data_IF_421370245986
#
_entry.id   IF_421370245986
#
_cell.length_a   1.000
_cell.length_b   1.000
_cell.length_c   1.000
_cell.angle_alpha   90.00
_cell.angle_beta   90.00
_cell.angle_gamma   90.00
#
_symmetry.space_group_name_H-M   'P 1'
#
loop_
_entity.id
_entity.type
_entity.pdbx_description
1 polymer ?
#
# COMPACT_ATOMS: atom_id res chain seq x y z
N UNK A 1 7.27 -1.05 -13.79
CA UNK A 1 7.37 -1.73 -12.93
C UNK A 1 8.35 -2.43 -13.04
N UNK A 2 9.40 -2.54 -12.05
CA UNK A 2 10.74 -3.06 -12.08
C UNK A 2 10.66 -3.81 -11.08
N UNK A 3 10.33 -5.23 -11.99
CA UNK A 3 10.00 -6.87 -11.74
C UNK A 3 11.33 -6.92 -10.65
N UNK A 4 12.26 -6.44 -10.33
CA UNK A 4 13.61 -6.58 -9.44
C UNK A 4 13.41 -6.58 -7.90
N UNK A 5 12.20 -5.30 -8.02
CA UNK A 5 12.10 -5.13 -6.34
C UNK A 5 11.22 -6.17 -5.83
N UNK A 6 10.28 -6.91 -6.17
CA UNK A 6 9.78 -8.63 -5.56
C UNK A 6 10.32 -9.22 -5.57
N UNK A 7 11.99 -9.43 -6.48
CA UNK A 7 12.85 -10.32 -6.54
C UNK A 7 13.61 -10.50 -5.26
N UNK A 8 13.97 -9.07 -4.61
CA UNK A 8 14.82 -8.77 -3.68
C UNK A 8 14.23 -9.14 -2.40
N UNK A 9 12.51 -9.01 -2.62
CA UNK A 9 11.94 -9.66 -1.31
C UNK A 9 11.89 -10.81 -0.72
N UNK A 10 11.59 -11.70 -1.97
CA UNK A 10 12.23 -12.99 -1.89
C UNK A 10 13.33 -13.47 -1.86
N UNK A 11 14.80 -13.01 -2.03
CA UNK A 11 15.95 -12.83 -1.28
C UNK A 11 15.96 -12.77 -0.37
N UNK A 12 15.49 -11.27 0.41
CA UNK A 12 15.53 -11.26 1.71
C UNK A 12 14.72 -11.86 2.50
N UNK A 13 13.74 -12.91 2.45
CA UNK A 13 13.09 -13.70 3.20
C UNK A 13 14.14 -14.77 3.44
N UNK A 14 14.60 -15.46 2.30
CA UNK A 14 15.00 -16.65 2.44
C UNK A 14 16.54 -16.71 2.91
N UNK A 15 17.26 -15.72 2.86
CA UNK A 15 18.37 -15.32 3.91
C UNK A 15 18.27 -15.17 5.08
N UNK A 16 16.63 -14.82 5.67
CA UNK A 16 16.23 -14.49 7.30
C UNK A 16 15.71 -15.92 7.80
N UNK A 17 14.86 -16.80 6.60
CA UNK A 17 14.13 -17.62 7.57
C UNK A 17 13.71 -18.53 6.49
N UNK A 18 13.83 -20.13 7.41
CA UNK A 18 13.76 -21.61 6.52
C UNK A 18 11.91 -21.54 6.46
N UNK A 19 11.67 -20.56 5.23
CA UNK A 19 10.37 -20.62 4.78
C UNK A 19 10.00 -20.80 3.79
N UNK A 20 8.66 -21.28 3.20
CA UNK A 20 8.36 -21.26 1.46
C UNK A 20 8.29 -19.86 0.98
N UNK A 21 8.60 -19.60 0.31
CA UNK A 21 8.44 -18.51 -0.55
C UNK A 21 7.57 -18.41 -1.79
N UNK A 22 6.31 -17.91 -2.13
CA UNK A 22 5.91 -18.45 -3.05
C UNK A 22 5.28 -16.90 -4.27
N UNK A 23 5.60 -17.13 -5.40
CA UNK A 23 5.69 -15.27 -5.85
C UNK A 23 4.50 -15.42 -6.78
N UNK A 24 3.01 -14.93 -6.71
CA UNK A 24 2.22 -15.18 -7.79
C UNK A 24 2.66 -13.96 -8.91
N UNK A 25 2.51 -14.69 -9.87
CA UNK A 25 2.47 -13.47 -11.98
C UNK A 25 1.42 -13.90 -12.01
N UNK A 26 0.49 -12.88 -12.21
CA UNK A 26 -0.67 -12.41 -13.17
C UNK A 26 -0.40 -11.41 -14.00
N UNK A 27 0.56 -10.81 -14.59
CA UNK A 27 0.31 -9.98 -15.69
C UNK A 27 -0.28 -9.55 -16.83
N UNK A 28 -0.83 -11.05 -17.11
CA UNK A 28 -1.68 -11.16 -18.44
C UNK A 28 -3.34 -10.31 -17.94
N UNK A 29 -3.31 -10.56 -16.69
CA UNK A 29 -5.02 -10.13 -16.26
C UNK A 29 -4.95 -8.50 -15.52
N UNK A 30 -3.58 -7.55 -15.75
CA UNK A 30 -3.23 -6.66 -14.95
C UNK A 30 -3.38 -5.43 -16.37
N UNK A 31 -2.54 -5.60 -17.66
CA UNK A 31 -2.91 -5.18 -18.86
C UNK A 31 -2.81 -3.50 -18.76
N UNK A 32 -1.42 -2.45 -19.08
CA UNK A 32 -1.89 -1.53 -18.81
C UNK A 32 -2.35 -1.39 -20.90
N UNK A 33 -3.07 -0.29 -21.24
CA UNK A 33 -3.51 1.21 -20.11
C UNK A 33 -4.79 1.00 -20.12
N UNK A 34 -5.75 0.19 -19.70
CA UNK A 34 -6.89 -0.25 -18.85
C UNK A 34 -6.80 -0.15 -17.94
N UNK A 35 -6.73 0.19 -16.87
CA UNK A 35 -6.46 0.41 -15.30
C UNK A 35 -7.80 -0.23 -15.07
N UNK A 36 -9.12 0.30 -15.05
CA UNK A 36 -10.83 -0.31 -14.45
C UNK A 36 -10.78 -1.71 -14.87
N UNK A 37 -10.04 -2.31 -15.80
CA UNK A 37 -9.55 -3.81 -16.09
C UNK A 37 -9.19 -4.68 -15.57
N UNK A 38 -8.42 -4.24 -15.02
CA UNK A 38 -7.33 -4.85 -14.08
C UNK A 38 -7.74 -5.06 -12.51
N UNK A 39 -8.56 -3.86 -12.45
CA UNK A 39 -9.17 -3.41 -11.05
C UNK A 39 -10.73 -4.73 -11.31
N UNK A 40 -11.10 -4.88 -12.20
CA UNK A 40 -12.23 -6.15 -12.34
C UNK A 40 -11.68 -7.05 -12.35
N UNK A 41 -10.25 -7.82 -12.79
CA UNK A 41 -9.93 -9.40 -12.65
C UNK A 41 -9.26 -9.77 -11.40
N UNK A 42 -8.59 -8.30 -10.45
CA UNK A 42 -7.98 -8.95 -9.47
C UNK A 42 -8.89 -9.62 -8.48
N UNK A 43 -10.08 -10.28 -8.63
CA UNK A 43 -11.42 -11.66 -7.65
C UNK A 43 -10.51 -12.65 -8.24
N UNK A 44 -10.54 -12.68 -9.81
CA UNK A 44 -9.77 -14.04 -10.07
C UNK A 44 -8.87 -14.16 -9.85
N UNK A 45 -7.38 -13.59 -9.76
CA UNK A 45 -6.10 -13.53 -9.13
C UNK A 45 -6.56 -14.20 -7.34
N UNK A 46 -7.17 -13.37 -7.16
CA UNK A 46 -7.49 -13.65 -5.30
C UNK A 46 -8.54 -15.09 -5.34
N UNK A 47 -9.42 -15.34 -5.77
CA UNK A 47 -10.38 -16.90 -5.85
C UNK A 47 -8.58 -17.80 -6.29
N UNK A 48 -8.02 -17.77 -7.47
CA UNK A 48 -7.03 -18.84 -7.80
C UNK A 48 -5.88 -19.06 -6.49
N UNK A 49 -5.11 -17.73 -6.15
CA UNK A 49 -4.42 -18.20 -4.69
C UNK A 49 -5.20 -18.56 -3.56
N UNK A 50 -7.16 -18.32 -3.17
CA UNK A 50 -7.55 -19.14 -2.40
C UNK A 50 -7.86 -20.16 -2.55
N UNK A 51 -8.03 -20.74 -3.78
CA UNK A 51 -7.93 -21.92 -3.80
C UNK A 51 -6.62 -22.86 -3.70
N UNK A 52 -5.59 -22.31 -4.21
CA UNK A 52 -3.96 -22.84 -4.17
C UNK A 52 -3.65 -23.11 -2.48
N UNK A 53 -3.91 -21.88 -1.54
CA UNK A 53 -3.77 -22.08 -0.26
C UNK A 53 -4.87 -23.16 0.86
N UNK A 54 -6.19 -23.02 0.09
CA UNK A 54 -6.59 -24.38 0.56
C UNK A 54 -6.56 -25.39 0.35
N UNK A 55 -6.04 -25.62 -1.07
CA UNK A 55 -5.46 -26.83 -1.53
C UNK A 55 -4.23 -27.42 -0.60
N UNK A 56 -3.30 -26.57 -0.39
CA UNK A 56 -2.20 -26.59 0.38
C UNK A 56 -2.55 -27.17 2.12
N UNK A 57 -3.40 -26.48 2.76
CA UNK A 57 -3.62 -26.45 3.95
C UNK A 57 -4.47 -27.94 3.91
N UNK A 58 -5.13 -28.61 2.98
CA UNK A 58 -5.93 -29.85 3.04
C UNK A 58 -5.00 -30.87 3.06
N UNK A 59 -3.80 -30.67 2.63
CA UNK A 59 -2.94 -31.61 1.71
C UNK A 59 -1.65 -32.05 2.46
N UNK A 60 -1.35 -30.64 3.33
CA UNK A 60 0.09 -30.82 3.62
C UNK A 60 -0.31 -31.14 5.78
N UNK A 61 -1.68 -30.25 5.92
CA UNK A 61 -2.23 -30.25 7.42
C UNK A 61 -3.42 -30.35 7.40
N UNK A 62 -4.00 -31.19 7.42
CA UNK A 62 -5.50 -31.82 7.09
C UNK A 62 -6.08 -31.40 8.61
N UNK A 63 -4.81 -31.73 10.08
CA UNK A 63 -5.31 -31.53 11.11
C UNK A 63 -5.65 -30.24 11.96
N UNK A 64 -4.61 -29.02 11.07
CA UNK A 64 -4.21 -27.91 11.49
C UNK A 64 -4.19 -26.63 10.49
N UNK A 65 -4.03 -25.33 10.96
CA UNK A 65 -4.07 -24.35 9.68
C UNK A 65 -2.19 -23.90 9.51
N UNK A 66 -2.25 -23.60 8.53
CA UNK A 66 -1.24 -23.33 7.88
C UNK A 66 -0.88 -21.53 8.39
N UNK A 67 0.15 -21.15 8.59
CA UNK A 67 0.70 -19.99 9.49
C UNK A 67 1.09 -19.45 7.87
N UNK A 68 0.14 -18.66 6.90
CA UNK A 68 -0.05 -18.04 5.96
C UNK A 68 -0.09 -16.81 5.87
N UNK A 69 0.93 -16.10 5.64
CA UNK A 69 1.63 -14.48 5.51
C UNK A 69 1.56 -14.02 3.81
N UNK A 70 0.41 -13.13 3.80
CA UNK A 70 0.49 -12.54 2.32
C UNK A 70 1.01 -11.07 2.30
N UNK A 71 2.32 -10.95 1.72
CA UNK A 71 2.35 -9.43 1.39
C UNK A 71 1.95 -9.28 -0.59
N UNK A 72 1.22 -8.20 -0.45
CA UNK A 72 0.94 -7.74 -1.49
C UNK A 72 0.86 -6.19 -1.63
N UNK A 73 1.33 -5.66 -2.93
CA UNK A 73 2.06 -4.50 -2.95
C UNK A 73 0.82 -3.95 -4.15
N UNK A 74 0.46 -2.58 -4.18
CA UNK A 74 -0.30 -2.04 -5.54
C UNK A 74 -1.85 -2.71 -5.14
N UNK A 75 -1.86 -3.24 -6.26
CA UNK A 75 -2.82 -3.80 -6.82
C UNK A 75 -3.20 -5.17 -5.95
N UNK A 76 -2.34 -5.42 -5.85
CA UNK A 76 -1.64 -6.87 -4.61
C UNK A 76 -1.84 -6.73 -3.42
N UNK A 77 -1.55 -5.80 -3.35
CA UNK A 77 -2.88 -5.35 -1.50
C UNK A 77 -4.26 -5.66 -1.69
N UNK A 78 -4.84 -5.05 -3.05
CA UNK A 78 -6.51 -5.25 -2.61
C UNK A 78 -6.82 -6.57 -3.20
N UNK A 79 -5.97 -7.75 -3.98
CA UNK A 79 -6.24 -8.94 -4.05
C UNK A 79 -6.08 -9.19 -2.78
N UNK A 80 -5.00 -9.11 -1.98
CA UNK A 80 -5.69 -10.17 -0.85
C UNK A 80 -6.52 -9.97 -0.10
N UNK A 81 -7.63 -8.61 0.10
CA UNK A 81 -8.99 -8.77 0.22
C UNK A 81 -9.60 -9.88 -0.32
N UNK A 82 -9.74 -9.88 -1.49
CA UNK A 82 -10.29 -11.27 -2.15
C UNK A 82 -9.81 -13.03 -1.83
N UNK A 83 -8.41 -12.91 -1.19
CA UNK A 83 -7.64 -14.14 -1.43
C UNK A 83 -8.43 -14.52 0.48
N UNK A 84 -8.80 -13.45 1.49
CA UNK A 84 -9.30 -13.55 2.54
C UNK A 84 -11.05 -14.04 2.42
N UNK A 85 -11.75 -13.32 1.66
CA UNK A 85 -12.87 -13.53 1.05
C UNK A 85 -13.45 -14.66 1.15
N UNK A 86 -12.11 -15.64 -0.21
CA UNK A 86 -12.70 -16.86 -0.73
C UNK A 86 -11.99 -18.20 0.30
N UNK A 87 -11.46 -17.62 1.13
CA UNK A 87 -10.88 -18.43 2.22
C UNK A 87 -12.18 -18.92 3.44
N UNK A 88 -11.76 -20.19 3.55
CA UNK A 88 -12.93 -20.83 4.75
C UNK A 88 -12.27 -20.63 6.04
N UNK A 89 -11.05 -19.76 6.18
CA UNK A 89 -10.16 -19.56 7.40
C UNK A 89 -9.24 -18.34 6.92
N UNK A 90 -9.76 -17.91 8.37
CA UNK A 90 -9.00 -16.49 8.67
C UNK A 90 -7.28 -16.75 8.04
N UNK A 91 -6.58 -15.80 7.66
CA UNK A 91 -5.40 -15.39 7.55
C UNK A 91 -4.33 -15.35 8.77
N UNK A 92 -3.25 -15.88 9.00
CA UNK A 92 -2.51 -15.27 9.93
C UNK A 92 -2.14 -13.66 10.18
N UNK A 93 -1.33 -13.30 8.75
CA UNK A 93 -1.33 -11.99 8.46
C UNK A 93 -1.51 -11.46 6.99
N UNK A 94 -1.93 -10.26 7.00
CA UNK A 94 -1.51 -9.68 5.47
C UNK A 94 -0.81 -8.50 5.64
N UNK A 95 0.06 -8.29 4.91
CA UNK A 95 0.77 -6.83 4.74
C UNK A 95 0.51 -6.49 3.43
N UNK A 96 0.27 -5.11 3.48
CA UNK A 96 -0.47 -3.96 2.59
C UNK A 96 0.64 -2.96 2.12
N UNK A 97 1.36 -3.31 1.09
CA UNK A 97 2.74 -2.53 0.61
C UNK A 97 2.03 -1.28 -0.49
N UNK A 98 1.63 -0.09 0.37
CA UNK A 98 0.92 1.05 -0.32
C UNK A 98 -0.05 0.52 -1.35
N UNK A 99 -1.42 0.07 -0.54
CA UNK A 99 -2.64 -0.49 -1.20
C UNK A 99 -3.13 0.05 -2.21
N UNK A 100 -3.22 0.04 -3.18
CA UNK A 100 -3.83 0.47 -4.48
C UNK A 100 -5.31 1.83 -4.15
N UNK A 101 -5.52 2.90 -4.52
CA UNK A 101 -6.23 3.97 -4.32
C UNK A 101 -7.46 3.92 -5.47
N UNK A 102 -6.69 4.04 -6.54
CA UNK A 102 -8.11 4.49 -7.73
C UNK A 102 -9.14 3.17 -7.82
N UNK A 103 -10.49 3.57 -8.00
CA UNK A 103 -11.29 2.35 -8.14
C UNK A 103 -11.54 1.62 -6.51
N UNK A 104 -11.07 2.00 -5.45
CA UNK A 104 -11.32 1.53 -4.31
C UNK A 104 -11.61 2.24 -3.24
N UNK A 105 -12.17 3.29 -3.21
CA UNK A 105 -12.31 4.94 -2.18
C UNK A 105 -13.76 4.43 -1.62
N UNK A 106 -14.42 3.50 -2.13
CA UNK A 106 -15.26 3.39 -1.25
C UNK A 106 -15.57 2.50 0.23
N UNK A 107 -15.84 2.63 0.96
CA UNK A 107 -15.86 1.86 2.41
C UNK A 107 -16.56 0.68 2.33
N UNK A 108 -17.00 0.12 1.32
CA UNK A 108 -17.67 -1.53 0.78
C UNK A 108 -16.06 -2.52 1.95
N UNK A 109 -16.19 -2.48 2.91
CA UNK A 109 -15.57 -3.83 2.93
C UNK A 109 -15.08 -5.06 2.25
N UNK A 110 -16.00 -5.21 1.46
CA UNK A 110 -15.84 -6.73 0.66
C UNK A 110 -15.12 -6.33 -0.83
N UNK A 111 -14.73 -5.54 -0.93
CA UNK A 111 -13.86 -4.72 -2.42
C UNK A 111 -12.54 -3.83 -1.81
N UNK A 112 -12.09 -4.01 -0.84
CA UNK A 112 -11.05 -3.52 -0.46
C UNK A 112 -10.47 -4.18 0.61
N UNK A 113 -8.97 -3.73 1.02
CA UNK A 113 -7.96 -4.38 2.36
C UNK A 113 -8.88 -3.94 2.98
N UNK A 114 -9.02 -4.74 4.28
CA UNK A 114 -9.38 -3.79 5.58
C UNK A 114 -8.66 -4.61 6.93
N UNK A 115 -8.86 -4.50 8.05
CA UNK A 115 -8.37 -4.92 8.92
C UNK A 115 -8.84 -6.51 9.62
N UNK A 116 -10.07 -6.63 8.56
CA UNK A 116 -11.27 -7.46 9.20
C UNK A 116 -10.22 -9.18 8.36
N UNK A 117 -9.79 -8.96 6.95
CA UNK A 117 -9.21 -9.79 6.25
C UNK A 117 -7.93 -11.00 6.71
N UNK A 118 -7.59 -10.45 7.91
CA UNK A 118 -6.66 -11.64 8.87
C UNK A 118 -6.87 -11.01 10.31
N UNK A 119 -5.97 -12.57 10.87
CA UNK A 119 -5.73 -11.77 12.30
C UNK A 119 -4.87 -10.48 12.53
N UNK A 120 -4.15 -10.53 11.56
CA UNK A 120 -3.17 -9.13 11.81
C UNK A 120 -3.14 -8.84 10.23
N UNK A 121 -3.01 -7.30 10.10
CA UNK A 121 -2.96 -6.46 9.09
C UNK A 121 -2.30 -5.45 9.07
N UNK A 122 -0.92 -5.25 8.66
CA UNK A 122 0.12 -3.92 8.53
C UNK A 122 -0.04 -3.55 7.33
N UNK A 123 0.05 -1.96 7.31
CA UNK A 123 0.23 -1.33 6.02
C UNK A 123 0.98 -0.47 5.99
N UNK A 124 1.72 -0.14 4.76
CA UNK A 124 2.73 0.68 4.43
C UNK A 124 2.65 1.59 3.97
N UNK A 125 1.93 3.40 4.26
CA UNK A 125 1.83 4.09 2.93
C UNK A 125 2.93 5.04 2.65
N UNK A 126 3.32 4.87 1.17
CA UNK A 126 4.18 5.64 0.73
C UNK A 126 3.95 6.58 -0.50
N UNK A 127 3.12 6.60 -1.23
CA UNK A 127 2.26 7.39 -2.25
C UNK A 127 0.64 7.43 -2.27
N UNK A 128 -0.05 7.77 -0.65
CA UNK A 128 -0.97 8.21 -0.58
C UNK A 128 -1.22 8.94 -1.44
N UNK A 129 -2.66 9.11 -1.87
CA UNK A 129 -3.28 10.78 -2.41
C UNK A 129 -2.78 9.92 -4.25
N UNK A 130 -2.02 9.62 -4.71
CA UNK A 130 -1.59 9.35 -6.26
C UNK A 130 -2.26 8.02 -6.32
N UNK A 131 -1.42 7.07 -5.80
CA UNK A 131 -1.29 5.46 -6.03
C UNK A 131 -1.78 4.83 -5.03
N UNK A 132 -1.23 5.36 -3.76
CA UNK A 132 -1.79 4.58 -2.75
C UNK A 132 -2.58 4.91 -1.83
N UNK A 133 -3.13 4.16 -1.20
CA UNK A 133 -4.70 4.41 -0.24
C UNK A 133 -4.16 5.40 0.90
N UNK A 134 -5.27 6.59 1.24
CA UNK A 134 -5.08 7.19 2.33
C UNK A 134 -5.19 7.20 3.69
N UNK A 135 -6.61 6.84 3.22
CA UNK A 135 -7.10 6.47 4.65
C UNK A 135 -6.70 5.00 5.54
N UNK A 136 -6.47 5.07 6.73
CA UNK A 136 -5.87 3.35 7.33
C UNK A 136 -6.79 2.40 6.96
N UNK A 137 -6.36 1.44 6.61
CA UNK A 137 -6.70 0.14 6.11
C UNK A 137 -6.02 -1.39 6.82
N UNK A 138 -5.56 -1.33 7.83
CA UNK A 138 -4.93 -2.33 8.86
C UNK A 138 -5.26 -1.99 9.98
N UNK A 139 -4.46 -2.91 10.50
CA UNK A 139 -4.56 -2.96 12.63
C UNK A 139 -3.61 -2.11 13.05
N UNK A 140 -2.49 -1.68 12.38
CA UNK A 140 -1.17 -1.14 12.12
C UNK A 140 -1.34 -0.38 11.17
N UNK A 141 -1.20 0.98 10.50
CA UNK A 141 -0.76 1.45 9.57
C UNK A 141 0.46 2.70 9.86
N UNK A 142 1.53 2.38 8.80
CA UNK A 142 2.63 3.20 8.83
C UNK A 142 2.42 4.18 7.50
N UNK A 143 3.26 5.43 8.16
CA UNK A 143 2.93 6.28 6.83
C UNK A 143 4.38 6.88 7.07
N UNK A 144 4.94 6.25 5.74
CA UNK A 144 6.62 6.80 5.86
C UNK A 144 6.94 8.09 5.23
N UNK A 145 7.75 8.83 6.13
CA UNK A 145 7.56 10.15 5.72
C UNK A 145 6.78 11.12 5.30
N UNK A 146 5.88 11.06 6.35
CA UNK A 146 4.52 11.58 5.67
C UNK A 146 3.56 11.12 5.14
N UNK A 147 3.66 9.47 4.34
CA UNK A 147 3.12 9.03 3.35
C UNK A 147 2.99 9.36 2.56
N UNK A 148 2.91 10.51 1.76
CA UNK A 148 2.83 10.92 0.19
C UNK A 148 4.46 10.94 -0.15
N UNK A 149 5.27 11.45 0.25
CA UNK A 149 6.69 11.63 -1.08
C UNK A 149 8.02 11.34 -0.18
N UNK A 150 8.43 10.71 -0.37
CA UNK A 150 9.65 9.40 -0.37
C UNK A 150 11.06 10.29 -0.17
N UNK A 151 11.47 10.33 0.49
CA UNK A 151 13.37 11.11 -0.02
C UNK A 151 14.00 10.35 -0.76
N UNK A 152 14.84 10.93 -1.69
CA UNK A 152 15.58 9.81 -2.79
C UNK A 152 14.68 10.08 -4.12
N UNK A 153 13.74 10.25 -4.01
CA UNK A 153 12.69 10.02 -5.59
C UNK A 153 12.99 11.58 -6.35
N UNK A 154 13.09 11.76 -7.39
CA UNK A 154 13.54 12.94 -8.27
C UNK A 154 13.14 12.62 -9.76
N UNK A 155 13.14 13.47 -10.53
CA UNK A 155 12.44 13.43 -11.88
C UNK A 155 10.63 12.86 -12.13
N UNK A 156 10.99 12.73 -13.36
CA UNK A 156 9.47 12.83 -14.31
C UNK A 156 8.88 11.24 -13.54
N UNK A 157 9.53 10.23 -13.00
CA UNK A 157 9.12 9.13 -12.60
C UNK A 157 8.70 8.58 -11.02
N UNK A 158 9.02 9.99 -10.46
CA UNK A 158 9.36 10.11 -9.00
C UNK A 158 7.96 10.04 -8.36
N UNK A 159 6.71 9.64 -8.92
CA UNK A 159 5.85 8.76 -7.88
C UNK A 159 5.64 7.50 -7.82
N UNK A 160 5.97 6.53 -9.05
CA UNK A 160 6.32 5.44 -8.83
C UNK A 160 7.74 4.85 -8.20
N UNK A 161 8.37 6.20 -8.21
CA UNK A 161 9.66 5.71 -7.14
C UNK A 161 8.98 5.84 -5.64
N UNK A 162 7.84 6.89 -5.07
CA UNK A 162 7.33 6.87 -4.06
C UNK A 162 6.64 5.75 -3.67
N UNK A 163 5.89 4.92 -5.17
CA UNK A 163 4.92 3.87 -4.62
C UNK A 163 5.70 2.86 -4.15
N UNK A 164 6.88 2.37 -5.24
CA UNK A 164 7.82 1.43 -4.93
C UNK A 164 8.36 1.42 -3.54
N UNK A 165 8.69 2.47 -2.94
CA UNK A 165 9.52 2.33 -1.78
C UNK A 165 8.86 1.73 -0.54
N UNK A 166 7.28 1.61 -0.80
CA UNK A 166 6.73 0.55 0.24
C UNK A 166 7.57 -0.74 0.19
N UNK A 167 7.90 -1.28 -0.77
CA UNK A 167 8.13 -2.88 -1.32
C UNK A 167 10.26 -2.60 -0.92
N UNK A 168 10.62 -1.85 -1.26
CA UNK A 168 12.06 -1.40 -1.02
C UNK A 168 12.29 -1.29 1.11
N UNK A 169 11.23 -0.69 1.49
CA UNK A 169 11.14 0.03 3.12
C UNK A 169 11.14 -1.37 3.40
N UNK A 170 10.09 -2.56 3.29
CA UNK A 170 9.52 -3.76 3.65
C UNK A 170 10.49 -4.79 3.45
N UNK A 171 11.65 -4.87 2.59
CA UNK A 171 12.52 -5.95 1.72
C UNK A 171 13.84 -5.45 3.16
N UNK A 172 14.04 -4.29 3.24
CA UNK A 172 15.10 -4.30 3.97
C UNK A 172 14.69 -4.39 5.10
N UNK A 173 13.28 -4.23 5.52
CA UNK A 173 13.33 -4.58 7.25
C UNK A 173 13.03 -5.67 7.62
N UNK A 174 13.31 -6.89 6.69
CA UNK A 174 13.59 -8.39 7.10
C UNK A 174 14.94 -8.41 7.61
N UNK A 175 16.03 -7.89 7.14
CA UNK A 175 16.88 -8.48 7.92
C UNK A 175 18.12 -7.11 8.14
N UNK A 176 17.14 -5.92 8.79
CA UNK A 176 18.02 -4.42 9.54
C UNK A 176 17.88 -5.20 10.85
N UNK A 177 19.24 -4.54 10.67
CA UNK A 177 19.85 -4.49 12.77
C UNK A 177 19.48 -3.50 13.23
N UNK A 178 18.91 -2.36 12.38
CA UNK A 178 19.02 -0.82 13.37
C UNK A 178 17.22 -0.52 13.09
N UNK A 179 16.13 -1.77 12.17
CA UNK A 179 14.91 -1.57 11.94
C UNK A 179 14.08 -0.30 11.50
N UNK A 180 13.15 -0.07 11.18
CA UNK A 180 12.31 1.02 11.15
C UNK A 180 11.49 1.32 12.12
N UNK A 181 11.80 2.36 13.02
CA UNK A 181 10.95 2.85 14.24
C UNK A 181 9.97 3.73 14.36
N UNK A 182 8.53 3.50 14.46
CA UNK A 182 7.82 4.64 13.95
C UNK A 182 6.82 4.91 15.35
N UNK A 183 6.50 6.22 15.27
CA UNK A 183 5.79 6.61 16.87
C UNK A 183 4.15 6.78 16.28
N UNK A 184 3.18 6.48 17.71
CA UNK A 184 1.96 6.92 17.06
C UNK A 184 1.52 8.31 17.26
N UNK A 185 0.55 8.17 16.03
CA UNK A 185 -0.30 9.33 15.90
C UNK A 185 -1.88 9.08 17.17
N UNK A 186 -2.58 10.41 17.43
CA UNK A 186 -3.99 9.76 18.36
C UNK A 186 -5.11 9.46 17.86
N UNK A 187 -4.63 10.18 16.06
CA UNK A 187 -5.79 10.01 15.20
C UNK A 187 -5.36 10.58 13.96
N UNK A 188 -6.21 9.92 12.93
CA UNK A 188 -5.75 10.45 11.46
C UNK A 188 -5.71 11.25 11.33
N UNK A 189 -6.67 12.70 11.75
CA UNK A 189 -6.84 13.94 11.99
C UNK A 189 -5.44 14.31 12.36
N UNK A 190 -4.93 14.15 13.38
CA UNK A 190 -3.49 14.59 13.85
C UNK A 190 -2.17 14.43 13.02
N UNK A 191 -2.73 13.29 12.52
CA UNK A 191 -1.39 12.43 11.10
C UNK A 191 -1.71 13.51 10.38
N UNK A 192 -2.80 14.06 9.77
CA UNK A 192 -3.15 14.81 8.50
C UNK A 192 -2.60 16.48 9.07
N UNK A 193 -2.70 16.48 9.86
CA UNK A 193 -2.33 18.19 10.76
C UNK A 193 -0.34 18.61 10.98
N UNK A 194 -0.40 17.24 10.69
CA UNK A 194 1.29 16.80 10.78
C UNK A 194 1.92 17.31 12.56
N UNK A 195 0.71 16.91 13.22
CA UNK A 195 1.05 17.17 15.11
C UNK A 195 1.38 15.94 16.12
N UNK A 196 1.61 14.85 15.25
CA UNK A 196 1.92 13.71 15.67
C UNK A 196 3.30 13.66 16.86
N UNK A 197 3.61 13.82 18.06
CA UNK A 197 4.65 14.36 18.57
C UNK A 197 5.29 12.76 19.04
N UNK A 198 6.51 12.75 18.09
CA UNK A 198 7.11 11.48 18.57
C UNK A 198 7.92 11.19 20.13
N UNK A 199 7.39 9.60 20.65
CA UNK A 199 6.96 9.66 22.16
C UNK A 199 6.86 7.93 21.68
N UNK A 200 7.51 7.88 23.01
CA UNK A 200 7.81 6.11 23.56
C UNK A 200 6.29 5.45 23.84
N UNK A 201 5.97 4.27 23.49
CA UNK A 201 6.21 3.51 23.09
C UNK A 201 6.49 3.27 21.42
N UNK A 202 7.75 3.31 21.10
CA UNK A 202 8.59 3.08 19.07
C UNK A 202 7.33 1.67 18.66
N UNK A 203 7.36 1.79 17.32
CA UNK A 203 6.40 0.47 16.87
C UNK A 203 7.12 0.27 15.98
N UNK A 204 8.25 -0.99 15.35
CA UNK A 204 8.28 -1.49 14.62
C UNK A 204 7.74 -2.02 13.51
N UNK A 205 8.18 -1.17 12.04
CA UNK A 205 7.53 -1.30 11.14
C UNK A 205 8.44 -2.45 10.01
N UNK A 206 7.47 -3.31 9.26
CA UNK A 206 7.77 -3.93 8.46
C UNK A 206 7.39 -5.57 8.56
N UNK A 207 8.81 -6.42 8.31
CA UNK A 207 8.52 -8.01 8.76
C UNK A 207 8.49 -8.63 9.90
N UNK A 208 9.06 -7.25 11.21
CA UNK A 208 9.09 -7.90 12.13
C UNK A 208 7.98 -7.42 13.56
N UNK A 209 7.06 -6.30 12.40
CA UNK A 209 5.66 -6.04 13.16
C UNK A 209 4.95 -6.85 13.77
N UNK A 210 4.83 -6.40 15.05
CA UNK A 210 3.40 -7.35 16.23
C UNK A 210 2.28 -6.78 16.12
N UNK A 211 1.15 -7.45 16.60
CA UNK A 211 0.24 -6.96 16.12
C UNK A 211 -0.58 -6.04 17.69
N UNK A 212 0.48 -5.76 18.65
CA UNK A 212 -0.16 -5.05 19.71
C UNK A 212 -0.01 -3.82 19.31
N UNK A 213 -0.94 -2.84 19.86
CA UNK A 213 -1.14 -1.32 20.32
C UNK A 213 -1.63 -1.00 18.73
N UNK A 214 -3.04 -1.76 18.08
CA UNK A 214 -3.41 -1.39 16.94
C UNK A 214 -3.39 0.43 16.75
N UNK A 215 -3.22 0.74 15.57
CA UNK A 215 -3.34 2.07 15.30
C UNK A 215 -2.41 2.68 13.92
N UNK A 216 -2.27 4.70 14.19
CA UNK A 216 -1.39 5.05 13.08
C UNK A 216 -0.08 5.32 13.51
N UNK A 217 0.71 5.15 12.94
CA UNK A 217 2.46 5.41 12.87
C UNK A 217 3.06 6.15 12.10
N UNK A 218 3.56 7.09 12.41
CA UNK A 218 4.95 7.68 11.09
C UNK A 218 6.53 7.40 11.23
N UNK A 219 6.66 7.03 10.43
CA UNK A 219 8.13 6.30 10.09
C UNK A 219 8.68 7.49 9.15
N UNK A 220 10.10 7.58 10.13
CA UNK A 220 11.11 8.42 8.81
C UNK A 220 11.98 7.94 8.50
N UNK A 221 12.62 8.27 7.26
CA UNK A 221 13.78 7.27 6.49
C UNK A 221 14.71 7.75 5.84
N UNK A 222 15.99 7.52 5.28
CA UNK A 222 16.98 7.88 4.09
C UNK A 222 16.59 8.22 3.15
N UNK A 223 17.53 8.89 2.47
CA UNK A 223 17.28 9.00 1.28
C UNK A 223 17.43 7.90 0.18
N UNK A 224 18.59 7.17 0.58
CA UNK A 224 19.26 6.04 0.14
C UNK A 224 19.32 4.94 0.99
N UNK A 225 19.58 3.78 0.49
CA UNK A 225 19.79 2.84 1.16
C UNK A 225 21.05 2.53 1.92
N UNK A 226 21.34 1.81 3.25
CA UNK A 226 20.14 1.84 4.06
C UNK A 226 18.96 2.44 4.50
N UNK A 227 18.22 2.47 4.74
CA UNK A 227 16.98 3.44 4.75
C UNK A 227 16.39 3.51 6.40
N UNK A 228 17.16 2.11 7.34
CA UNK A 228 16.20 2.42 8.12
C UNK A 228 17.19 3.08 9.26
N UNK A 229 16.64 4.02 9.92
CA UNK A 229 17.11 5.40 10.57
C UNK A 229 17.82 4.75 12.43
N UNK A 230 16.68 3.35 12.34
CA UNK A 230 17.10 2.93 13.83
C UNK A 230 16.62 3.97 14.87
N UNK A 231 15.91 3.05 15.99
CA UNK A 231 15.93 3.37 17.77
C UNK A 231 15.66 4.98 18.15
N UNK A 232 16.70 5.32 17.78
CA UNK A 232 17.39 6.61 18.72
C UNK A 232 16.61 7.90 18.17
N UNK A 233 15.95 8.57 19.20
CA UNK A 233 14.67 9.45 18.77
C UNK A 233 15.78 11.06 18.10
N UNK A 234 17.25 11.39 18.44
CA UNK A 234 17.94 12.20 17.88
C UNK A 234 18.13 11.88 16.23
N UNK A 235 18.11 10.90 15.98
CA UNK A 235 18.49 10.56 14.81
C UNK A 235 16.90 10.49 14.06
N UNK A 236 16.14 10.82 14.53
CA UNK A 236 14.49 10.17 13.89
C UNK A 236 14.21 12.23 14.17
N UNK A 237 14.77 13.11 15.47
CA UNK A 237 13.98 14.37 15.63
C UNK A 237 14.58 15.13 14.53
N UNK A 238 15.98 14.80 14.11
CA UNK A 238 16.78 15.24 12.98
C UNK A 238 16.14 15.34 11.61
N UNK A 239 14.46 15.31 11.06
CA UNK A 239 13.93 15.33 9.84
C UNK A 239 12.87 15.77 10.57
N UNK A 240 12.60 17.13 10.16
CA UNK A 240 11.37 17.84 9.72
C UNK A 240 10.55 17.13 8.72
N UNK A 241 9.15 16.42 8.55
CA UNK A 241 8.43 16.25 7.56
C UNK A 241 7.99 17.32 6.93
N UNK A 242 8.92 17.69 5.59
CA UNK A 242 8.44 18.53 4.92
C UNK A 242 7.57 18.10 3.91
N UNK A 243 6.83 18.70 2.98
CA UNK A 243 5.27 18.47 2.37
C UNK A 243 4.82 17.12 2.90
N UNK A 244 4.00 17.32 3.97
CA UNK A 244 2.85 16.72 4.42
C UNK A 244 1.69 16.90 3.72
N UNK A 245 0.53 15.68 3.92
CA UNK A 245 -0.69 15.58 3.89
C UNK A 245 -1.13 16.93 3.98
N UNK A 246 -0.85 18.01 4.66
CA UNK A 246 -1.50 19.39 5.54
C UNK A 246 -1.08 20.07 4.19
N UNK A 247 0.49 19.95 4.05
CA UNK A 247 0.72 21.10 2.74
C UNK A 247 0.28 20.65 1.59
N UNK A 248 0.03 19.19 1.35
CA UNK A 248 -1.28 19.24 0.18
C UNK A 248 -2.56 19.05 0.02
N UNK A 249 -3.32 19.02 1.21
CA UNK A 249 -4.54 19.95 1.57
C UNK A 249 -4.96 21.07 1.09
N UNK A 250 -3.59 21.78 2.18
CA UNK A 250 -3.22 23.36 2.19
C UNK A 250 -3.34 24.04 0.41
N UNK A 251 -2.69 23.64 -0.25
CA UNK A 251 -2.57 23.59 -2.02
C UNK A 251 -4.15 23.36 -2.20
N UNK A 252 -4.85 22.70 -2.17
CA UNK A 252 -5.63 22.06 -2.40
C UNK A 252 -6.98 23.44 -2.09
N UNK A 253 -6.85 23.84 -0.59
CA UNK A 253 -7.61 24.99 -0.23
C UNK A 253 -7.42 26.42 -1.18
N UNK A 254 -6.26 26.59 -1.58
CA UNK A 254 -5.61 27.98 -2.48
C UNK A 254 -5.99 27.53 -4.18
N UNK A 255 -6.89 26.45 -4.10
CA UNK A 255 -6.51 26.85 -6.04
C UNK A 255 -8.30 26.28 -6.22
N UNK A 256 -9.38 26.91 -5.04
CA UNK A 256 -10.30 26.90 -5.66
C UNK A 256 -10.80 28.45 -5.43
N UNK A 257 -10.74 29.03 -5.75
CA UNK A 257 -11.54 30.26 -6.70
C UNK A 257 -12.46 30.49 -6.12
N UNK A 258 -13.14 30.63 -4.96
CA UNK A 258 -14.57 30.69 -4.48
C UNK A 258 -15.28 32.21 -5.50
N UNK A 259 -16.55 31.51 -6.15
CA UNK A 259 -16.87 32.16 -7.21
C UNK A 259 -16.33 32.05 -8.62
N UNK A 260 -17.13 30.89 -9.59
CA UNK A 260 -17.59 31.44 -10.76
C UNK A 260 -18.64 30.51 -10.81
N UNK A 261 -19.39 31.00 -11.18
CA UNK A 261 -20.78 30.02 -12.05
C UNK A 261 -20.45 29.65 -13.35
N UNK A 262 -20.25 28.36 -13.35
CA UNK A 262 -20.32 27.85 -15.08
C UNK A 262 -22.05 27.68 -15.08
N UNK A 263 -22.40 27.99 -16.32
CA UNK A 263 -23.57 27.75 -16.68
C UNK A 263 -23.62 26.01 -16.96
N UNK A 264 -24.47 25.03 -16.83
CA UNK A 264 -25.01 24.23 -17.37
C UNK A 264 -25.92 24.81 -18.95
N UNK A 265 -25.38 23.91 -19.89
CA UNK A 265 -26.62 23.93 -20.83
C UNK A 265 -26.07 22.22 -21.66
N UNK A 266 -27.44 21.64 -21.37
CA UNK A 266 -28.14 20.66 -21.80
C UNK A 266 -28.55 21.04 -23.36
N UNK A 267 -28.14 20.16 -24.32
CA UNK A 267 -28.90 19.72 -25.40
C UNK A 267 -27.64 19.83 -26.55
N UNK A 268 -27.07 19.21 -27.53
CA UNK A 268 -28.19 17.93 -27.85
C UNK A 268 -27.80 17.06 -28.22
N UNK A 269 -28.82 15.57 -28.52
CA UNK A 269 -28.43 14.56 -28.82
C UNK A 269 -29.13 14.23 -30.56
N UNK A 270 -28.36 14.34 -31.37
CA UNK A 270 -28.43 13.81 -32.51
C UNK A 270 -27.62 12.62 -33.55
N UNK A 271 -27.72 11.92 -34.11
CA UNK A 271 -26.72 11.29 -35.48
C UNK A 271 -26.58 11.79 -36.28
N UNK A 272 -25.14 11.98 -37.10
CA UNK A 272 -25.13 11.15 -38.12
C UNK A 272 -24.00 10.83 -39.26
N UNK A 273 -23.66 9.75 -39.85
CA UNK A 273 -22.47 9.39 -40.62
C UNK A 273 -21.73 10.46 -41.12
N UNK A 274 -20.68 10.67 -41.55
CA UNK A 274 -19.78 10.27 -42.59
C UNK A 274 -18.17 9.49 -42.95
N UNK A 275 -18.16 8.98 -43.47
CA UNK A 275 -17.01 8.24 -43.64
C UNK A 275 -15.86 9.50 -45.00
N UNK A 276 -14.76 9.96 -44.88
CA UNK A 276 -14.19 9.66 -46.25
C UNK A 276 -12.21 9.48 -45.77
N UNK A 277 -11.80 9.39 -46.45
CA UNK A 277 -10.56 8.54 -46.99
C UNK A 277 -9.48 9.89 -47.30
N UNK A 278 -8.28 10.44 -46.95
CA UNK A 278 -6.83 10.46 -47.51
C UNK A 278 -6.09 9.78 -47.42
N UNK A 279 -5.43 9.50 -49.03
CA UNK A 279 -4.35 8.72 -48.71
C UNK A 279 -3.00 9.86 -49.01
N UNK A 280 -1.71 9.51 -48.41
CA UNK A 280 -0.61 8.95 -49.46
C UNK A 280 -0.42 7.43 -49.99
#
# INVERSE_FOLDING_TARGET
>A
MHLNVLQTLKDEYLAARKINVWMVNYPRLVLSPCYPFSVYTIRYVGKCIASFAQKLNSTIMPDSKLNIHIVGFSLGAQVSNYVAHYLPFKLQRITGLDPALPLFYTNLANHRLDSSDAEFVDVIHTNALFQGQVFPCGHVDFYANGGVFQPGCEGEDKYNCYHSRAVEYFSESINSKVGFWGWRCKSFMEFVENKCKMKKPLKLMGAHCDPEQPGIYQVNTASKSPYAKGRNLEDLANTNVENTLSDFMGFINFTFPTNSTLPFNEEDMNDDKIVQRVRR
#
